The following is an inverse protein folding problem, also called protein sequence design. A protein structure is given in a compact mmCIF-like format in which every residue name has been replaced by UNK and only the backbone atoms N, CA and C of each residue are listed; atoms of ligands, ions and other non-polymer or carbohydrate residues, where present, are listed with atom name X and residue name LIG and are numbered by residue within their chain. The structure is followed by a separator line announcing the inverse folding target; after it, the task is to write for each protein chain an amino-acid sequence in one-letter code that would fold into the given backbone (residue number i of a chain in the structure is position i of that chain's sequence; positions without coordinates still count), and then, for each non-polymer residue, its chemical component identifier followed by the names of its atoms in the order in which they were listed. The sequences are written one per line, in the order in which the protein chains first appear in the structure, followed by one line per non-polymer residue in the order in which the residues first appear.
data_IF_266250715217
#
_entry.id   IF_266250715217
#
_cell.length_a   1.000
_cell.length_b   1.000
_cell.length_c   1.000
_cell.angle_alpha   90.00
_cell.angle_beta   90.00
_cell.angle_gamma   90.00
#
_symmetry.space_group_name_H-M   'P 1'
#
loop_
_entity.id
_entity.type
_entity.pdbx_description
1 polymer ?
#
# COMPACT_ATOMS: atom_id res chain seq x y z
N UNK A 1 20.72 -1.94 18.33
CA UNK A 1 20.62 -2.54 17.29
C UNK A 1 19.36 -2.23 16.18
N UNK A 2 19.61 -2.01 15.06
CA UNK A 2 18.85 -1.43 14.21
C UNK A 2 17.89 -2.76 13.51
N UNK A 3 16.46 -2.97 13.61
CA UNK A 3 15.99 -4.30 13.29
C UNK A 3 14.97 -3.82 12.03
N UNK A 4 15.31 -4.65 10.85
CA UNK A 4 14.14 -4.48 9.96
C UNK A 4 13.03 -4.90 10.11
N UNK A 5 11.48 -4.05 9.72
CA UNK A 5 10.32 -4.68 9.45
C UNK A 5 10.51 -6.26 8.85
N UNK A 6 9.74 -6.98 9.59
CA UNK A 6 9.53 -8.25 9.51
C UNK A 6 8.38 -8.23 8.69
N UNK A 7 7.96 -8.60 7.57
CA UNK A 7 6.92 -8.66 6.52
C UNK A 7 5.92 -10.27 7.00
N UNK A 8 5.03 -10.18 7.18
CA UNK A 8 4.11 -11.47 7.28
C UNK A 8 3.56 -11.80 5.76
N UNK A 9 3.02 -12.80 5.98
CA UNK A 9 2.72 -13.34 5.05
C UNK A 9 1.53 -12.64 3.66
N UNK A 10 1.48 -12.10 2.20
CA UNK A 10 0.91 -12.61 1.65
C UNK A 10 -0.08 -12.71 1.35
N UNK A 11 -1.30 -12.43 1.75
CA UNK A 11 -2.45 -13.27 1.78
C UNK A 11 -3.56 -12.95 -0.06
N UNK A 12 -3.45 -11.67 -0.39
CA UNK A 12 -3.82 -11.40 -1.44
C UNK A 12 -3.05 -11.00 -2.36
N UNK A 13 -2.96 -11.04 -3.67
CA UNK A 13 -2.65 -10.51 -4.65
C UNK A 13 -3.31 -10.32 -5.97
N UNK A 14 -2.92 -8.64 -6.11
CA UNK A 14 -4.18 -8.44 -7.28
C UNK A 14 -3.00 -7.95 -8.13
N UNK A 15 -3.28 -8.50 -9.49
CA UNK A 15 -1.88 -8.89 -10.31
C UNK A 15 -1.81 -7.52 -11.00
N UNK A 16 -0.86 -7.42 -11.96
CA UNK A 16 -0.70 -6.38 -12.60
C UNK A 16 -1.82 -6.11 -14.15
N UNK A 17 -2.28 -7.04 -14.66
CA UNK A 17 -3.51 -6.77 -15.17
C UNK A 17 -4.97 -6.70 -14.79
N UNK A 18 -5.02 -6.25 -13.36
CA UNK A 18 -6.14 -6.22 -12.39
C UNK A 18 -6.54 -4.97 -12.20
N UNK A 19 -7.79 -4.32 -12.67
CA UNK A 19 -8.17 -2.92 -12.28
C UNK A 19 -9.68 -3.30 -11.27
N UNK A 20 -8.99 -2.41 -10.35
CA UNK A 20 -9.96 -2.29 -9.04
C UNK A 20 -10.60 -0.97 -8.99
N UNK A 21 -12.38 -0.86 -8.86
CA UNK A 21 -12.96 0.45 -9.06
C UNK A 21 -13.54 0.45 -7.65
N UNK A 22 -13.38 1.45 -7.26
CA UNK A 22 -13.90 1.27 -6.00
C UNK A 22 -13.15 1.08 -4.22
N UNK A 23 -14.05 1.52 -3.10
CA UNK A 23 -13.16 1.76 -2.20
C UNK A 23 -13.22 0.16 -1.64
N UNK A 24 -11.91 0.05 -1.16
CA UNK A 24 -11.37 -1.53 -1.04
C UNK A 24 -11.05 -1.57 0.29
N UNK A 25 -11.35 -2.79 1.64
CA UNK A 25 -10.79 -2.81 2.61
C UNK A 25 -10.06 -4.39 2.66
N UNK A 26 -8.85 -4.55 3.08
CA UNK A 26 -8.48 -5.46 3.63
C UNK A 26 -7.78 -5.77 4.77
N UNK A 27 -7.36 -7.29 5.04
CA UNK A 27 -6.90 -7.82 6.05
C UNK A 27 -5.33 -8.19 5.77
N UNK A 28 -4.42 -8.39 6.75
CA UNK A 28 -3.27 -9.22 6.53
C UNK A 28 -2.17 -8.27 5.96
N UNK A 29 -1.84 -9.27 4.63
CA UNK A 29 -0.79 -8.78 3.89
C UNK A 29 -1.49 -8.22 2.24
N UNK A 30 -1.34 -7.36 1.58
CA UNK A 30 -1.70 -7.06 0.29
C UNK A 30 -0.60 -6.73 -0.58
N UNK A 31 -0.23 -7.62 -1.74
CA UNK A 31 0.50 -6.96 -3.01
C UNK A 31 -0.73 -6.78 -4.01
N UNK A 32 0.01 -5.75 -4.13
CA UNK A 32 -0.71 -4.87 -5.31
C UNK A 32 0.55 -4.64 -6.63
N UNK A 33 0.00 -5.23 -7.54
CA UNK A 33 0.80 -4.90 -8.95
C UNK A 33 -0.07 -4.36 -10.17
N UNK A 34 -1.23 -4.37 -10.28
CA UNK A 34 -2.44 -3.68 -10.73
C UNK A 34 -2.93 -2.63 -10.89
N UNK A 35 -4.05 -1.73 -10.27
CA UNK A 35 -4.28 -0.45 -10.40
C UNK A 35 -5.96 -0.82 -9.52
N UNK A 36 -5.38 -0.07 -8.70
CA UNK A 36 -7.11 0.75 -7.95
C UNK A 36 -7.07 2.22 -7.72
N UNK A 37 -8.35 2.04 -8.14
CA UNK A 37 -9.23 3.65 -8.63
C UNK A 37 -10.33 3.52 -6.98
N UNK A 38 -10.20 4.35 -6.00
CA UNK A 38 -10.97 4.05 -4.73
C UNK A 38 -10.00 3.95 -3.60
N UNK A 39 -10.09 4.18 -2.31
CA UNK A 39 -9.69 4.61 -1.17
C UNK A 39 -9.03 2.65 -0.76
N UNK A 40 -7.97 2.60 -0.16
CA UNK A 40 -7.70 1.30 0.28
C UNK A 40 -7.31 1.52 1.92
N UNK A 41 -7.89 0.53 2.67
CA UNK A 41 -8.12 1.09 4.31
C UNK A 41 -8.02 -0.58 4.44
N UNK A 42 -6.95 -0.65 5.66
CA UNK A 42 -6.62 -2.06 6.19
C UNK A 42 -8.26 -2.22 7.49
N UNK A 43 -8.53 -3.26 7.64
CA UNK A 43 -9.51 -3.65 8.23
C UNK A 43 -9.44 -3.48 9.92
N UNK A 44 -8.26 -4.22 10.03
CA UNK A 44 -7.84 -4.09 11.54
C UNK A 44 -6.59 -3.37 11.59
N UNK A 45 -5.79 -3.66 12.84
CA UNK A 45 -4.46 -3.41 13.07
C UNK A 45 -3.67 -4.22 12.05
N UNK A 46 -2.03 -3.52 11.72
CA UNK A 46 -1.21 -4.51 10.53
C UNK A 46 -1.60 -5.06 9.63
N UNK A 47 -2.48 -4.24 8.87
CA UNK A 47 -2.54 -4.46 7.43
C UNK A 47 -1.12 -4.13 6.42
N UNK A 48 -0.92 -4.90 5.92
CA UNK A 48 0.51 -4.18 5.34
C UNK A 48 0.55 -4.45 3.67
N UNK A 49 0.70 -3.47 2.91
CA UNK A 49 0.67 -2.83 2.03
C UNK A 49 2.06 -3.06 0.85
N UNK A 50 2.27 -4.31 0.06
CA UNK A 50 3.61 -4.13 -1.45
C UNK A 50 2.44 -3.51 -2.23
N UNK A 51 3.66 -2.57 -2.87
CA UNK A 51 3.29 -1.65 -4.09
C UNK A 51 4.52 -2.40 -4.92
N UNK A 52 4.07 -2.99 -6.51
CA UNK A 52 5.11 -3.48 -7.41
C UNK A 52 5.30 -1.79 -8.04
N UNK A 53 6.82 -2.12 -8.89
CA UNK A 53 6.82 -0.61 -9.64
C UNK A 53 5.57 -0.06 -10.89
N UNK A 54 4.85 -1.24 -11.27
CA UNK A 54 3.90 -0.63 -11.96
C UNK A 54 2.73 -0.52 -11.23
N UNK A 55 2.50 -0.42 -10.16
CA UNK A 55 0.96 -0.53 -9.70
C UNK A 55 0.65 1.45 -9.28
N UNK A 56 -0.42 1.42 -9.66
CA UNK A 56 -0.94 2.35 -9.72
C UNK A 56 -2.37 2.57 -8.53
N UNK A 57 -2.33 3.20 -7.34
CA UNK A 57 -3.58 3.58 -6.79
C UNK A 57 -4.05 4.96 -6.79
N UNK A 58 -5.24 5.16 -6.99
CA UNK A 58 -5.62 5.98 -6.86
C UNK A 58 -6.82 6.82 -5.97
N UNK A 59 -6.47 7.20 -4.89
CA UNK A 59 -7.14 7.22 -3.49
C UNK A 59 -6.11 7.34 -2.49
N UNK A 60 -7.46 7.35 -0.86
CA UNK A 60 -6.83 7.37 0.03
C UNK A 60 -5.94 6.17 0.61
N UNK A 61 -5.25 5.95 1.19
CA UNK A 61 -4.01 4.52 1.32
C UNK A 61 -4.25 4.99 3.46
N UNK A 62 -4.82 3.78 3.88
CA UNK A 62 -4.81 3.73 5.65
C UNK A 62 -4.56 2.52 5.64
N UNK A 63 -2.73 2.52 6.15
CA UNK A 63 -2.26 1.38 6.61
C UNK A 63 -1.59 1.10 7.54
N UNK A 64 -1.33 0.11 8.30
CA UNK A 64 0.09 -0.20 9.22
C UNK A 64 1.26 -0.01 8.87
N UNK A 65 1.71 -0.78 7.64
CA UNK A 65 2.96 -1.25 6.60
C UNK A 65 2.77 -0.77 5.10
N UNK A 66 3.74 -0.23 4.72
CA UNK A 66 3.72 0.13 3.86
C UNK A 66 5.43 0.00 2.89
N UNK A 67 5.29 -0.75 1.99
CA UNK A 67 6.46 -1.00 0.64
C UNK A 67 6.15 -0.10 -0.69
N UNK A 68 5.98 0.76 -1.03
CA UNK A 68 6.12 1.38 -2.27
C UNK A 68 6.72 1.76 -3.38
N UNK A 69 6.72 1.18 -4.04
CA UNK A 69 7.76 1.11 -5.69
C UNK A 69 6.80 1.45 -6.93
N UNK A 70 5.17 1.52 -6.35
CA UNK A 70 4.47 2.51 -7.46
C UNK A 70 3.69 3.80 -6.96
N UNK A 71 3.07 4.36 -7.80
CA UNK A 71 2.54 5.12 -7.84
C UNK A 71 1.18 5.57 -6.99
N UNK A 72 1.61 6.61 -6.14
CA UNK A 72 -0.12 6.85 -5.33
C UNK A 72 -0.62 8.14 -5.77
N UNK A 73 -1.68 8.55 -6.25
CA UNK A 73 -2.33 9.69 -6.33
C UNK A 73 -3.58 9.99 -5.26
N UNK A 74 -2.99 10.01 -4.46
CA UNK A 74 -3.82 10.56 -3.05
C UNK A 74 -2.92 10.82 -1.57
N UNK A 75 -3.81 10.54 -0.68
CA UNK A 75 -2.83 10.81 0.61
C UNK A 75 -2.23 9.61 1.46
N UNK A 76 -1.66 9.64 2.07
CA UNK A 76 -1.45 7.90 2.79
C UNK A 76 -1.49 8.23 4.24
N UNK A 77 -1.77 7.64 4.69
CA UNK A 77 -1.62 7.34 6.24
C UNK A 77 -0.86 6.00 6.24
N UNK A 78 0.06 6.30 7.51
CA UNK A 78 0.96 4.81 7.20
C UNK A 78 1.18 4.98 8.82
N UNK A 79 0.76 3.65 9.72
CA UNK A 79 0.77 4.02 11.03
C UNK A 79 1.85 3.45 11.54
N UNK A 80 2.93 2.83 10.98
CA UNK A 80 3.81 2.10 11.70
C UNK A 80 5.34 2.09 10.74
N UNK A 81 5.24 1.93 9.58
CA UNK A 81 6.47 1.57 8.46
C UNK A 81 5.97 1.76 7.40
N UNK A 82 6.77 2.83 6.98
CA UNK A 82 6.79 3.37 5.34
C UNK A 82 7.90 3.37 4.78
N UNK A 83 8.33 2.21 3.85
CA UNK A 83 9.60 2.35 2.87
C UNK A 83 8.96 3.06 1.40
N UNK A 84 9.29 4.18 0.58
CA UNK A 84 9.41 4.57 -0.32
C UNK A 84 10.61 3.76 -1.02
N UNK A 85 10.54 3.26 -2.20
CA UNK A 85 11.01 2.65 -3.21
C UNK A 85 11.60 3.59 -4.12
N UNK A 86 12.93 3.61 -4.42
CA UNK A 86 13.69 4.57 -5.46
C UNK A 86 12.36 4.93 -6.50
N UNK A 87 11.72 4.21 -7.18
CA UNK A 87 10.48 4.06 -8.13
C UNK A 87 9.27 4.81 -7.40
N UNK A 88 8.98 4.75 -6.51
CA UNK A 88 7.49 5.21 -5.68
C UNK A 88 7.70 6.66 -6.61
N UNK A 89 6.05 6.82 -6.78
CA UNK A 89 5.76 8.08 -6.61
C UNK A 89 4.68 8.20 -5.58
N UNK A 90 4.79 9.47 -5.43
CA UNK A 90 3.61 10.13 -4.19
C UNK A 90 2.97 11.33 -4.41
N UNK A 91 1.91 11.83 -4.58
CA UNK A 91 0.97 12.96 -5.11
C UNK A 91 -0.49 12.86 -4.63
N UNK A 92 0.37 13.50 -3.02
CA UNK A 92 -0.23 14.05 -2.04
C UNK A 92 0.30 13.86 -0.82
N UNK A 93 -0.30 13.60 0.49
CA UNK A 93 -0.03 13.99 1.92
C UNK A 93 0.45 12.75 2.23
N UNK A 94 1.40 12.54 2.94
CA UNK A 94 2.07 11.56 3.82
C UNK A 94 2.19 11.73 5.44
N UNK A 95 0.71 11.28 5.85
CA UNK A 95 1.52 10.62 7.67
C UNK A 95 1.33 9.67 8.13
N UNK A 96 2.42 10.05 8.77
CA UNK A 96 3.60 8.71 9.18
C UNK A 96 3.58 8.61 10.61
N UNK A 97 3.87 8.09 11.58
CA UNK A 97 3.75 7.82 12.94
C UNK A 97 5.12 7.18 13.22
#
# INVERSE_FOLDING_TARGET
MFKKKKIGAIDTLIDKDFVLRGNTSFSGGLRLDGKLYGDLTMEDTGGTLIMGEHSKIKGKVTVETAIVAGEIVGDIKCHDYLELQPSSIIKGDIEYN
#
